data_IF_228797553450
#
_entry.id   IF_228797553450
#
_cell.length_a   1.000
_cell.length_b   1.000
_cell.length_c   1.000
_cell.angle_alpha   90.00
_cell.angle_beta   90.00
_cell.angle_gamma   90.00
#
_symmetry.space_group_name_H-M   'P 1'
#
loop_
_entity.id
_entity.type
_entity.pdbx_description
1 polymer ?
#
# COMPACT_ATOMS: atom_id res chain seq x y z
N UNK A 1 -27.21 3.57 -2.59
CA UNK A 1 -27.88 4.47 -1.99
C UNK A 1 -29.01 4.34 -2.94
N UNK A 2 -30.07 3.60 -2.87
CA UNK A 2 -31.21 3.78 -3.78
C UNK A 2 -32.02 5.24 -3.53
N UNK A 3 -32.05 5.90 -4.55
CA UNK A 3 -32.89 6.91 -4.57
C UNK A 3 -34.22 6.73 -5.08
N UNK A 4 -35.84 6.73 -4.45
CA UNK A 4 -36.85 6.86 -4.99
C UNK A 4 -37.32 7.65 -5.33
N UNK A 5 -37.63 8.21 -6.82
CA UNK A 5 -38.15 9.03 -7.57
C UNK A 5 -39.65 9.30 -7.10
N UNK A 6 -40.21 10.65 -7.56
CA UNK A 6 -41.35 10.76 -6.95
C UNK A 6 -42.72 10.27 -7.29
N UNK A 7 -42.57 9.52 -8.40
CA UNK A 7 -43.25 8.59 -8.84
C UNK A 7 -43.60 7.36 -8.95
N UNK A 8 -42.82 6.62 -7.93
CA UNK A 8 -42.96 4.86 -7.27
C UNK A 8 -42.39 3.97 -8.10
N UNK A 9 -41.65 4.73 -9.19
CA UNK A 9 -40.57 3.85 -10.12
C UNK A 9 -40.12 3.13 -9.87
N UNK A 10 -39.61 1.77 -8.93
CA UNK A 10 -38.03 1.22 -9.28
C UNK A 10 -37.35 1.11 -10.20
N UNK A 11 -36.14 1.86 -9.91
CA UNK A 11 -35.50 2.09 -10.67
C UNK A 11 -34.33 0.44 -11.01
N UNK A 12 -34.88 0.03 -12.28
CA UNK A 12 -34.64 -1.64 -12.72
C UNK A 12 -33.32 -1.30 -12.55
N UNK A 13 -32.29 -0.29 -12.85
CA UNK A 13 -31.31 -0.43 -13.31
C UNK A 13 -30.30 -0.54 -12.24
N UNK A 14 -29.07 -1.01 -12.00
CA UNK A 14 -28.23 -1.34 -10.86
C UNK A 14 -27.29 -0.04 -11.33
N UNK A 15 -27.42 1.26 -10.48
CA UNK A 15 -26.64 2.26 -11.14
C UNK A 15 -25.27 2.04 -9.61
N UNK A 16 -24.13 1.37 -10.54
CA UNK A 16 -22.60 1.06 -10.04
C UNK A 16 -22.37 2.77 -9.80
N UNK A 17 -21.50 2.59 -8.79
CA UNK A 17 -20.71 3.43 -8.23
C UNK A 17 -19.49 3.94 -9.46
N UNK A 18 -19.73 5.33 -10.29
CA UNK A 18 -18.71 5.20 -11.28
C UNK A 18 -16.94 5.10 -10.58
N UNK A 19 -16.20 4.74 -11.16
CA UNK A 19 -14.78 3.53 -11.55
C UNK A 19 -13.89 5.31 -10.66
N UNK A 20 -14.06 5.41 -9.50
CA UNK A 20 -12.70 6.51 -9.35
C UNK A 20 -11.59 6.52 -10.01
N UNK A 21 -11.42 7.27 -11.10
CA UNK A 21 -9.78 7.35 -11.49
C UNK A 21 -8.86 7.97 -10.55
N UNK A 22 -7.98 7.23 -9.65
CA UNK A 22 -6.75 7.83 -9.41
C UNK A 22 -5.96 8.37 -10.23
N UNK A 23 -6.36 9.53 -9.92
CA UNK A 23 -4.78 10.62 -10.81
C UNK A 23 -4.07 10.51 -10.64
N UNK A 24 -2.92 10.09 -11.97
CA UNK A 24 -1.52 9.57 -11.66
C UNK A 24 -0.86 10.19 -10.47
N UNK A 25 -1.50 11.70 -10.21
CA UNK A 25 -0.43 12.41 -9.05
C UNK A 25 -0.53 11.78 -7.60
N UNK A 26 -1.98 11.02 -7.45
CA UNK A 26 -2.52 10.32 -5.84
C UNK A 26 -2.00 8.80 -6.15
N UNK A 27 -2.21 8.19 -7.09
CA UNK A 27 -1.27 6.78 -6.80
C UNK A 27 0.20 6.83 -7.16
N UNK A 28 1.02 7.99 -7.47
CA UNK A 28 2.12 7.83 -7.24
C UNK A 28 2.63 7.93 -5.59
N UNK A 29 2.06 8.84 -5.54
CA UNK A 29 2.69 9.66 -4.00
C UNK A 29 2.03 8.53 -2.91
N UNK A 30 1.16 7.64 -3.00
CA UNK A 30 0.96 6.67 -1.91
C UNK A 30 2.01 5.49 -1.70
N UNK A 31 1.45 4.95 -3.87
CA UNK A 31 2.03 3.91 -3.83
C UNK A 31 3.34 3.83 -4.04
N UNK A 32 3.69 4.25 -5.24
CA UNK A 32 4.95 4.21 -5.47
C UNK A 32 6.52 4.79 -4.28
N UNK A 33 5.72 6.16 -3.76
CA UNK A 33 6.79 6.49 -2.41
C UNK A 33 7.34 5.05 -1.58
N UNK A 34 5.84 4.41 -1.12
CA UNK A 34 5.79 3.23 -0.17
C UNK A 34 6.72 2.31 -0.44
N UNK A 35 6.59 1.85 -1.73
CA UNK A 35 7.28 0.57 -2.53
C UNK A 35 8.47 1.06 -2.21
N UNK A 36 8.91 2.71 -2.38
CA UNK A 36 10.50 2.86 -3.00
C UNK A 36 11.47 3.13 -1.39
N UNK A 37 10.23 3.05 -0.19
CA UNK A 37 10.83 2.94 0.99
C UNK A 37 10.61 2.41 1.39
N UNK A 38 9.90 1.04 1.62
CA UNK A 38 10.36 0.09 1.60
C UNK A 38 11.25 -0.88 1.29
N UNK A 39 11.39 -0.79 -0.26
CA UNK A 39 12.47 -1.28 -0.86
C UNK A 39 13.96 -0.90 -0.23
N UNK A 40 13.71 0.18 -0.03
CA UNK A 40 15.56 1.23 0.72
C UNK A 40 15.44 0.54 1.98
N UNK A 41 14.38 0.47 2.86
CA UNK A 41 14.38 -0.30 4.34
C UNK A 41 14.77 -1.32 4.15
N UNK A 42 14.14 -2.22 3.24
CA UNK A 42 14.49 -3.63 3.23
C UNK A 42 16.01 -3.79 2.78
N UNK A 43 16.63 -3.12 2.14
CA UNK A 43 18.11 -3.41 1.67
C UNK A 43 18.99 -2.49 2.79
N UNK A 44 18.97 -1.51 3.51
CA UNK A 44 19.50 -1.17 4.75
C UNK A 44 19.59 -2.83 5.84
N UNK A 45 18.31 -3.08 5.95
CA UNK A 45 18.37 -4.08 7.05
C UNK A 45 18.80 -5.52 6.17
N UNK A 46 19.21 -5.34 5.27
CA UNK A 46 19.93 -6.87 4.82
C UNK A 46 22.05 -5.99 4.99
N UNK A 47 22.39 -5.02 4.51
CA UNK A 47 23.50 -4.43 4.62
C UNK A 47 23.64 -4.22 6.08
N UNK A 48 22.76 -4.38 7.07
CA UNK A 48 22.68 -3.96 8.39
C UNK A 48 23.02 -5.56 8.99
N UNK A 49 22.39 -6.33 8.39
CA UNK A 49 22.58 -8.16 8.82
C UNK A 49 23.94 -8.46 8.12
N UNK A 50 24.50 -7.79 7.61
CA UNK A 50 25.43 -8.61 6.92
C UNK A 50 26.75 -8.38 7.75
N UNK A 51 26.65 -6.74 8.13
CA UNK A 51 27.51 -6.15 8.99
C UNK A 51 27.57 -6.74 10.32
N UNK A 52 26.36 -6.71 10.88
CA UNK A 52 26.37 -7.77 12.02
C UNK A 52 26.97 -9.03 12.06
N UNK A 53 26.66 -9.98 11.26
CA UNK A 53 27.20 -10.65 10.82
C UNK A 53 29.02 -10.92 10.86
N UNK A 54 29.69 -9.77 10.36
CA UNK A 54 31.01 -9.28 10.21
C UNK A 54 31.34 -9.33 11.69
N UNK A 55 30.79 -8.42 12.13
CA UNK A 55 31.59 -7.52 13.36
C UNK A 55 30.94 -8.45 14.71
N UNK A 56 30.09 -9.47 14.22
CA UNK A 56 29.88 -10.17 15.80
C UNK A 56 30.03 -11.67 15.78
N UNK A 57 30.28 -11.75 14.50
CA UNK A 57 29.68 -13.86 14.19
C UNK A 57 28.43 -13.83 13.96
N UNK A 58 27.53 -13.10 14.46
CA UNK A 58 25.65 -13.30 14.98
C UNK A 58 24.83 -12.65 14.06
N UNK A 59 23.61 -13.66 13.28
CA UNK A 59 23.23 -12.76 12.27
C UNK A 59 22.04 -12.09 13.15
N UNK A 60 22.02 -11.97 14.73
CA UNK A 60 21.32 -11.18 15.07
C UNK A 60 22.07 -10.85 16.28
N UNK A 61 22.73 -10.00 16.50
CA UNK A 61 23.53 -9.68 18.14
C UNK A 61 22.25 -9.48 18.99
N UNK A 62 22.65 -10.59 20.07
CA UNK A 62 21.54 -10.24 21.52
C UNK A 62 20.36 -10.54 21.93
N UNK A 63 20.07 -11.96 20.59
CA UNK A 63 19.04 -12.49 20.85
C UNK A 63 19.23 -13.94 21.16
N UNK A 64 19.42 -14.02 22.79
CA UNK A 64 19.32 -15.59 23.60
C UNK A 64 18.53 -16.12 23.69
#
# INVERSE_FOLDING_TARGET
MTTITEYGKQNIFAKETPPRLMNEKESDFIMEQAERLNGQAAMLGFVAALGAYITTGQIIPGIF
#
